data_IF_753993030735
#
_entry.id   IF_753993030735
#
_cell.length_a   1.000
_cell.length_b   1.000
_cell.length_c   1.000
_cell.angle_alpha   90.00
_cell.angle_beta   90.00
_cell.angle_gamma   90.00
#
_symmetry.space_group_name_H-M   'P 1'
#
loop_
_entity.id
_entity.type
_entity.pdbx_description
1 polymer ?
#
# COMPACT_ATOMS: atom_id res chain seq x y z
N UNK A 1 -22.88 2.86 -13.63
CA UNK A 1 -23.49 2.13 -12.40
C UNK A 1 -23.26 2.61 -11.60
N UNK A 2 -24.42 3.05 -10.53
CA UNK A 2 -24.63 3.93 -9.17
C UNK A 2 -24.08 2.62 -8.41
N UNK A 3 -23.61 2.59 -7.04
CA UNK A 3 -23.40 1.77 -5.68
C UNK A 3 -24.39 2.27 -4.69
N UNK A 4 -25.13 1.17 -4.35
CA UNK A 4 -25.69 1.47 -3.15
C UNK A 4 -25.64 2.31 -1.76
N UNK A 5 -26.09 3.26 -0.79
CA UNK A 5 -25.24 3.36 -0.23
C UNK A 5 -24.88 2.29 1.02
N UNK A 6 -25.81 1.15 1.17
CA UNK A 6 -25.43 -0.01 1.91
C UNK A 6 -24.24 -0.61 1.35
N UNK A 7 -24.00 -1.09 -0.17
CA UNK A 7 -22.95 -1.49 -0.76
C UNK A 7 -21.53 -0.43 -0.36
N UNK A 8 -21.80 0.87 -0.64
CA UNK A 8 -20.53 1.91 -0.12
C UNK A 8 -20.07 1.63 1.71
N UNK A 9 -21.11 1.03 2.40
CA UNK A 9 -20.62 0.64 3.58
C UNK A 9 -19.99 -0.33 3.74
N UNK A 10 -20.37 -1.19 3.05
CA UNK A 10 -19.60 -2.56 2.74
C UNK A 10 -18.26 -2.25 2.02
N UNK A 11 -17.66 -1.47 1.05
CA UNK A 11 -16.38 -1.60 0.48
C UNK A 11 -15.78 -0.03 1.46
N UNK A 12 -16.35 0.92 2.51
CA UNK A 12 -15.48 1.37 3.21
C UNK A 12 -14.79 0.44 4.39
N UNK A 13 -15.58 -0.37 5.00
CA UNK A 13 -15.42 -1.69 6.17
C UNK A 13 -14.34 -2.17 5.30
N UNK A 14 -14.18 -2.93 4.07
CA UNK A 14 -13.51 -3.97 3.33
C UNK A 14 -11.68 -2.90 3.28
N UNK A 15 -12.01 -1.74 3.30
CA UNK A 15 -10.48 -0.93 3.11
C UNK A 15 -10.17 -0.62 4.31
N UNK A 16 -10.81 -0.53 5.57
CA UNK A 16 -10.24 -0.35 7.06
C UNK A 16 -9.50 -1.58 7.27
N UNK A 17 -10.29 -2.99 7.54
CA UNK A 17 -9.90 -4.01 7.57
C UNK A 17 -8.60 -4.91 6.90
N UNK A 18 -8.81 -4.09 5.19
CA UNK A 18 -7.24 -4.32 4.78
C UNK A 18 -6.14 -3.30 4.93
N UNK A 19 -6.36 -2.19 5.35
CA UNK A 19 -5.68 -0.99 5.95
C UNK A 19 -4.74 -1.49 7.29
N UNK A 20 -5.63 -2.09 8.51
CA UNK A 20 -5.29 -2.50 9.71
C UNK A 20 -4.36 -3.80 9.39
N UNK A 21 -4.48 -4.58 8.58
CA UNK A 21 -3.71 -5.86 8.31
C UNK A 21 -2.37 -5.66 7.91
N UNK A 22 -2.40 -4.68 6.89
CA UNK A 22 -1.56 -3.77 5.78
C UNK A 22 -0.16 -3.37 6.96
N UNK A 23 -1.32 -2.33 7.88
CA UNK A 23 -0.02 -1.28 8.44
C UNK A 23 0.28 -2.15 9.85
N UNK A 24 -0.35 -3.10 10.45
CA UNK A 24 -0.01 -4.36 11.70
C UNK A 24 0.95 -5.09 10.86
N UNK A 25 1.19 -5.63 9.64
CA UNK A 25 2.44 -6.36 9.53
C UNK A 25 3.14 -5.87 9.19
N UNK A 26 3.11 -4.82 8.29
CA UNK A 26 4.53 -4.07 7.65
C UNK A 26 5.21 -3.55 9.20
N UNK A 27 4.41 -3.27 10.43
CA UNK A 27 5.46 -2.51 11.36
C UNK A 27 5.56 -3.79 11.76
N UNK A 28 5.16 -4.61 12.17
CA UNK A 28 6.01 -5.96 12.25
C UNK A 28 6.80 -6.66 11.81
N UNK A 29 7.22 -6.24 10.40
CA UNK A 29 8.35 -6.17 9.45
C UNK A 29 9.53 -5.28 9.52
N UNK A 30 9.11 -3.99 10.05
CA UNK A 30 10.03 -2.94 10.38
C UNK A 30 10.38 -3.33 12.27
N UNK A 31 9.84 -3.87 12.45
CA UNK A 31 10.51 -4.68 14.24
C UNK A 31 11.56 -5.55 13.99
N UNK A 32 11.50 -6.27 13.24
CA UNK A 32 12.36 -7.55 13.05
C UNK A 32 13.58 -7.25 12.22
N UNK A 33 13.20 -5.73 11.10
CA UNK A 33 14.33 -5.19 10.35
C UNK A 33 15.04 -3.99 11.60
N UNK A 34 14.51 -4.07 12.82
CA UNK A 34 15.58 -3.18 14.30
C UNK A 34 15.75 -1.86 13.09
N UNK A 35 14.16 -1.60 12.40
CA UNK A 35 14.58 -0.19 11.59
C UNK A 35 13.31 0.48 12.62
N UNK A 36 13.39 1.67 12.77
CA UNK A 36 12.92 3.09 13.38
C UNK A 36 12.07 3.43 12.37
N UNK A 37 12.44 3.55 10.93
CA UNK A 37 11.38 4.08 9.69
C UNK A 37 10.58 3.09 8.79
N UNK A 38 9.37 3.21 9.10
CA UNK A 38 8.83 2.15 8.06
C UNK A 38 8.82 2.74 6.47
N UNK A 39 9.51 2.23 5.81
CA UNK A 39 9.68 2.39 4.62
C UNK A 39 8.91 1.96 3.52
N UNK A 40 8.93 2.15 2.04
CA UNK A 40 8.21 1.45 0.71
C UNK A 40 8.04 0.08 1.14
N UNK A 41 9.68 -0.47 1.29
CA UNK A 41 10.18 -1.77 1.47
C UNK A 41 8.99 -2.65 2.41
N UNK A 42 9.14 -1.85 3.71
CA UNK A 42 8.38 -2.91 4.87
C UNK A 42 6.85 -3.12 4.33
N UNK A 43 6.00 -2.22 3.52
CA UNK A 43 4.71 -1.79 2.75
C UNK A 43 4.66 -3.06 1.78
N UNK A 44 5.44 -3.06 0.44
CA UNK A 44 5.54 -4.40 -0.25
C UNK A 44 5.95 -5.47 0.51
N UNK A 45 6.36 -5.80 1.39
CA UNK A 45 6.72 -7.29 2.16
C UNK A 45 5.30 -7.67 2.96
N UNK A 46 4.61 -6.51 3.40
CA UNK A 46 3.37 -6.98 3.93
C UNK A 46 2.28 -6.84 3.42
N UNK A 47 2.12 -6.54 1.73
CA UNK A 47 1.38 -6.62 0.75
C UNK A 47 1.88 -8.14 0.10
N UNK A 48 2.95 -8.46 0.22
CA UNK A 48 3.14 -10.45 -0.51
C UNK A 48 2.48 -10.87 0.77
N UNK A 49 2.62 -10.87 1.78
CA UNK A 49 1.95 -12.12 2.67
C UNK A 49 0.58 -11.74 3.57
N UNK A 50 -0.12 -10.52 2.85
CA UNK A 50 -1.53 -10.37 3.19
C UNK A 50 -2.50 -10.38 1.97
N UNK A 51 -1.77 -10.41 0.45
CA UNK A 51 -2.25 -10.87 -1.10
C UNK A 51 -1.44 -11.74 -1.58
N UNK A 52 -2.15 -12.87 -1.64
CA UNK A 52 -1.54 -13.99 -2.34
C UNK A 52 -2.03 -14.08 -4.08
N UNK A 53 -1.14 -14.45 -4.52
CA UNK A 53 -1.80 -14.98 -6.15
C UNK A 53 -1.60 -13.48 -6.90
N UNK A 54 -2.30 -13.19 -7.70
CA UNK A 54 -2.16 -12.78 -8.92
C UNK A 54 -2.65 -11.00 -8.40
N UNK A 55 -3.52 -11.46 -7.05
CA UNK A 55 -3.90 -9.73 -6.47
C UNK A 55 -2.40 -8.93 -5.74
N UNK A 56 -1.40 -9.84 -5.23
CA UNK A 56 -0.40 -9.29 -4.56
C UNK A 56 0.66 -8.77 -5.80
N UNK A 57 0.82 -9.57 -6.51
CA UNK A 57 1.47 -9.05 -8.56
C UNK A 57 1.28 -7.49 -8.71
N UNK A 58 -0.68 -7.43 -9.05
CA UNK A 58 -0.71 -5.96 -9.48
C UNK A 58 -0.69 -5.21 -8.05
N UNK A 59 -1.05 -5.19 -6.96
CA UNK A 59 -0.94 -4.57 -5.66
C UNK A 59 0.13 -3.73 -5.69
N UNK A 60 1.34 -4.52 -6.37
CA UNK A 60 2.96 -4.50 -6.13
C UNK A 60 2.97 -3.36 -7.23
N UNK A 61 2.67 -3.49 -8.68
CA UNK A 61 3.19 -2.75 -9.66
C UNK A 61 2.30 -1.67 -9.55
N UNK A 62 0.82 -1.58 -8.87
CA UNK A 62 0.48 -0.22 -9.01
C UNK A 62 0.81 0.51 -7.72
N UNK A 63 1.31 -0.01 -6.69
CA UNK A 63 2.42 0.45 -5.42
C UNK A 63 3.25 0.88 -5.82
N UNK A 64 4.24 0.44 -6.69
CA UNK A 64 5.66 0.91 -7.35
C UNK A 64 5.52 1.94 -8.30
N UNK A 65 4.64 1.75 -9.24
CA UNK A 65 3.96 3.12 -9.91
C UNK A 65 3.76 4.23 -9.82
N UNK A 66 2.96 3.99 -8.43
CA UNK A 66 2.27 5.02 -7.40
C UNK A 66 4.00 5.90 -6.49
N UNK A 67 4.57 5.26 -6.37
CA UNK A 67 5.78 5.89 -5.37
C UNK A 67 6.94 6.62 -6.93
N UNK A 68 7.15 5.74 -7.71
CA UNK A 68 7.94 6.65 -9.12
C UNK A 68 7.06 7.57 -9.41
N UNK A 69 6.24 7.27 -9.85
CA UNK A 69 4.93 8.95 -10.23
C UNK A 69 5.28 9.67 -8.98
N UNK A 70 5.20 9.26 -7.26
CA UNK A 70 5.28 10.41 -6.25
C UNK A 70 6.60 11.10 -6.70
N UNK A 71 8.13 10.27 -7.19
CA UNK A 71 9.29 10.57 -6.81
C UNK A 71 9.56 11.57 -8.33
N UNK A 72 8.86 11.06 -9.42
CA UNK A 72 9.10 12.24 -10.77
C UNK A 72 8.43 13.47 -10.40
N UNK A 73 7.34 13.47 -9.52
CA UNK A 73 7.09 14.93 -9.49
C UNK A 73 7.76 15.70 -8.92
N UNK A 74 8.57 15.21 -7.45
CA UNK A 74 9.17 16.02 -6.39
C UNK A 74 10.68 16.00 -7.23
N UNK A 75 10.79 16.11 -8.55
CA UNK A 75 12.24 15.86 -9.17
C UNK A 75 11.96 17.12 -10.15
N UNK A 76 10.56 17.76 -10.24
CA UNK A 76 10.01 18.77 -11.56
C UNK A 76 10.42 20.50 -11.40
N UNK A 77 11.77 20.68 -10.11
CA UNK A 77 11.71 21.69 -10.03
C UNK A 77 13.41 22.43 -10.11
N UNK A 78 13.92 21.34 -10.60
CA UNK A 78 15.45 21.63 -11.43
C UNK A 78 15.43 21.37 -12.96
N UNK A 79 15.06 22.56 -13.65
CA UNK A 79 15.69 22.21 -14.88
C UNK A 79 15.86 23.75 -14.86
N UNK A 80 17.31 24.27 -14.30
CA UNK A 80 18.24 25.43 -15.43
C UNK A 80 18.18 25.40 -17.05
#
# INVERSE_FOLDING_TARGET
MGVSSKAMTVLNNLMNDMFERLADEAARLTTYTARKTLSSREIQGAVKLVLTGELGRHAMAEGTKAVSTYVSYGGGSSKS
#
